data_IF_909187966856
#
_entry.id   IF_909187966856
#
_cell.length_a   1.000
_cell.length_b   1.000
_cell.length_c   1.000
_cell.angle_alpha   90.00
_cell.angle_beta   90.00
_cell.angle_gamma   90.00
#
_symmetry.space_group_name_H-M   'P 1'
#
loop_
_entity.id
_entity.type
_entity.pdbx_description
1 polymer ?
#
# COMPACT_ATOMS: atom_id res chain seq x y z
N UNK A 1 15.20 -0.01 -25.38
CA UNK A 1 13.80 0.81 -25.39
C UNK A 1 13.31 1.94 -26.28
N UNK A 2 11.92 1.81 -27.29
CA UNK A 2 11.79 3.32 -27.34
C UNK A 2 10.93 3.59 -26.09
N UNK A 3 11.08 5.08 -26.41
CA UNK A 3 10.47 6.00 -25.03
C UNK A 3 9.06 5.24 -25.11
N UNK A 4 9.03 4.69 -24.07
CA UNK A 4 6.89 4.56 -24.31
C UNK A 4 6.16 5.97 -24.39
N UNK A 5 5.23 6.13 -25.01
CA UNK A 5 4.29 7.62 -24.98
C UNK A 5 3.68 7.59 -23.84
N UNK A 6 3.16 6.57 -22.91
CA UNK A 6 2.33 6.86 -22.01
C UNK A 6 2.61 6.34 -20.66
N UNK A 7 2.76 7.17 -19.14
CA UNK A 7 3.33 6.83 -18.25
C UNK A 7 1.91 6.44 -17.32
N UNK A 8 1.97 5.49 -16.39
CA UNK A 8 1.23 5.71 -15.26
C UNK A 8 2.01 6.07 -14.42
N UNK A 9 2.52 7.30 -13.37
CA UNK A 9 2.46 7.41 -12.68
C UNK A 9 1.61 7.06 -11.43
N UNK A 10 2.48 6.90 -9.68
CA UNK A 10 1.79 6.61 -8.86
C UNK A 10 2.40 7.44 -7.43
N UNK A 11 1.69 7.81 -6.75
CA UNK A 11 2.08 8.36 -5.43
C UNK A 11 1.51 7.23 -4.51
N UNK A 12 2.48 6.85 -3.10
CA UNK A 12 2.03 5.84 -2.36
C UNK A 12 0.67 6.83 -1.48
N UNK A 13 -0.27 6.10 -1.40
CA UNK A 13 -1.75 6.30 -0.25
C UNK A 13 -1.44 6.61 0.85
N UNK A 14 -1.53 8.30 1.30
CA UNK A 14 -1.57 8.29 2.87
C UNK A 14 -3.21 7.67 3.16
N UNK A 15 -2.49 7.23 4.83
CA UNK A 15 -3.76 6.61 5.61
C UNK A 15 -4.31 7.60 5.64
N UNK A 16 -5.69 7.85 5.60
CA UNK A 16 -7.00 8.66 6.49
C UNK A 16 -6.86 8.70 7.71
N UNK A 17 -6.28 8.41 8.61
CA UNK A 17 -5.83 8.58 9.86
C UNK A 17 -5.60 9.73 10.59
N UNK A 18 -5.52 10.48 9.80
CA UNK A 18 -4.37 11.80 10.20
C UNK A 18 -3.86 12.75 9.10
N UNK A 19 -3.58 13.70 9.52
CA UNK A 19 -3.07 14.84 8.53
C UNK A 19 -1.60 14.68 7.76
N UNK A 20 -1.16 14.97 6.93
CA UNK A 20 0.28 14.77 6.09
C UNK A 20 1.29 15.68 7.09
N UNK A 21 2.27 15.53 6.57
CA UNK A 21 3.46 16.13 7.36
C UNK A 21 4.45 16.46 6.36
N UNK A 22 5.61 17.28 7.05
CA UNK A 22 6.39 17.42 5.68
C UNK A 22 7.18 16.13 4.99
N UNK A 23 7.54 14.94 5.86
CA UNK A 23 7.62 13.66 5.93
C UNK A 23 7.72 13.10 4.83
N UNK A 24 6.00 13.17 4.30
CA UNK A 24 5.17 12.66 3.38
C UNK A 24 5.43 13.66 1.95
N UNK A 25 5.62 14.70 2.47
CA UNK A 25 5.47 15.51 1.26
C UNK A 25 6.77 15.24 0.27
N UNK A 26 8.27 15.41 1.15
CA UNK A 26 9.57 14.93 0.84
C UNK A 26 9.73 13.53 0.39
N UNK A 27 9.06 12.55 0.93
CA UNK A 27 9.41 11.37 0.70
C UNK A 27 8.87 10.54 -0.64
N UNK A 28 7.49 10.73 -0.74
CA UNK A 28 6.90 10.67 -2.18
C UNK A 28 6.30 11.81 -3.05
N UNK A 29 5.37 12.48 -2.86
CA UNK A 29 4.42 13.92 -3.03
C UNK A 29 5.46 14.65 -4.13
N UNK A 30 6.17 15.23 -3.80
CA UNK A 30 7.10 16.34 -4.38
C UNK A 30 7.79 15.56 -5.51
N UNK A 31 8.84 14.76 -5.10
CA UNK A 31 9.59 13.74 -6.25
C UNK A 31 8.56 13.20 -7.26
N UNK A 32 7.69 13.02 -7.08
CA UNK A 32 6.16 12.51 -7.99
C UNK A 32 5.89 13.53 -8.95
N UNK A 33 5.55 14.72 -7.97
CA UNK A 33 5.43 15.78 -9.42
C UNK A 33 6.15 16.51 -9.94
N UNK A 34 7.56 16.90 -9.40
CA UNK A 34 8.38 16.98 -10.18
C UNK A 34 8.48 15.79 -11.29
N UNK A 35 8.73 14.87 -11.50
CA UNK A 35 8.64 13.93 -12.09
C UNK A 35 7.84 14.28 -13.36
N UNK A 36 6.58 14.09 -12.92
CA UNK A 36 5.14 14.48 -13.49
C UNK A 36 5.26 15.56 -14.30
N UNK A 37 5.97 16.69 -14.04
CA UNK A 37 5.78 17.67 -14.63
C UNK A 37 7.21 17.84 -16.18
N UNK A 38 8.22 16.68 -15.87
CA UNK A 38 9.47 16.91 -16.46
C UNK A 38 8.54 15.80 -17.63
N UNK A 39 7.66 15.12 -17.11
CA UNK A 39 7.23 13.97 -18.52
C UNK A 39 6.10 15.09 -19.06
N UNK A 40 5.28 15.77 -18.15
CA UNK A 40 4.73 16.63 -19.21
C UNK A 40 4.98 17.55 -20.21
N UNK A 41 6.36 18.46 -19.84
CA UNK A 41 7.29 18.98 -20.59
C UNK A 41 7.69 18.52 -21.85
N UNK A 42 8.26 17.04 -21.74
CA UNK A 42 8.59 16.10 -22.57
C UNK A 42 7.45 15.29 -23.67
N UNK A 43 6.12 16.18 -23.79
CA UNK A 43 5.11 15.85 -24.91
C UNK A 43 4.73 14.21 -24.15
N UNK A 44 5.01 13.79 -23.07
CA UNK A 44 4.38 12.30 -22.74
C UNK A 44 2.54 12.76 -22.31
N UNK A 45 2.30 11.57 -22.98
CA UNK A 45 1.36 10.87 -22.00
C UNK A 45 1.41 10.36 -20.78
N UNK A 46 0.90 11.70 -19.99
CA UNK A 46 0.79 10.81 -17.92
C UNK A 46 -0.57 10.76 -17.12
N UNK A 47 -0.86 10.06 -16.79
CA UNK A 47 -1.80 10.15 -15.63
C UNK A 47 -1.25 9.41 -14.14
N UNK A 48 -1.27 10.61 -13.37
CA UNK A 48 -0.70 11.06 -12.15
C UNK A 48 -1.91 10.62 -11.27
N UNK A 49 -1.13 9.57 -10.69
CA UNK A 49 -2.66 8.87 -9.48
C UNK A 49 -2.23 8.87 -8.24
N UNK A 50 -3.10 9.40 -7.24
CA UNK A 50 -3.08 9.33 -5.76
C UNK A 50 -4.11 9.09 -5.38
N UNK A 51 -4.45 9.09 -3.85
CA UNK A 51 -5.23 8.68 -3.14
C UNK A 51 -5.65 8.64 -1.39
N UNK A 52 -6.55 8.47 -0.85
CA UNK A 52 -6.73 8.15 0.32
C UNK A 52 -6.72 6.80 0.92
N UNK A 53 -5.88 6.05 1.57
CA UNK A 53 -5.71 4.86 1.90
C UNK A 53 -6.56 5.08 3.00
N UNK A 54 -8.03 4.01 3.31
CA UNK A 54 -9.07 4.58 4.00
C UNK A 54 -9.86 3.21 4.44
N UNK A 55 -8.50 1.74 4.90
CA UNK A 55 -9.44 0.60 5.17
C UNK A 55 -8.15 0.48 6.18
N UNK A 56 -8.47 -0.64 6.99
CA UNK A 56 -7.59 -1.30 8.29
C UNK A 56 -8.03 -1.02 9.28
N UNK A 57 -7.40 -1.64 9.95
CA UNK A 57 -7.29 -1.55 11.91
C UNK A 57 -6.81 -0.15 12.64
N UNK A 58 -5.90 0.87 12.02
CA UNK A 58 -5.48 2.35 12.16
C UNK A 58 -6.33 3.17 12.22
N UNK A 59 -7.51 2.86 11.04
CA UNK A 59 -8.64 3.59 11.20
C UNK A 59 -9.65 3.60 12.34
N UNK A 60 -10.13 2.27 12.32
CA UNK A 60 -11.38 1.47 13.47
C UNK A 60 -10.79 1.97 14.65
N UNK A 61 -9.28 1.67 14.69
CA UNK A 61 -9.03 2.34 16.48
C UNK A 61 -8.93 3.84 16.61
N UNK A 62 -8.86 4.72 15.57
CA UNK A 62 -8.64 6.09 15.70
C UNK A 62 -10.58 6.26 15.81
N UNK A 63 -11.21 5.91 15.11
CA UNK A 63 -12.76 6.25 15.07
C UNK A 63 -13.75 5.59 16.82
N UNK A 64 -12.34 4.55 17.18
CA UNK A 64 -13.11 4.49 18.43
C UNK A 64 -12.50 5.51 19.66
N UNK A 65 -11.18 5.80 19.43
CA UNK A 65 -10.92 6.40 20.44
C UNK A 65 -11.45 8.26 19.84
N UNK A 66 -11.88 8.94 18.95
CA UNK A 66 -12.78 9.99 18.76
C UNK A 66 -14.23 9.95 18.80
N UNK A 67 -15.08 8.56 19.00
CA UNK A 67 -15.90 8.40 18.79
C UNK A 67 -17.33 8.67 18.12
N UNK A 68 -16.34 8.32 17.03
CA UNK A 68 -16.48 8.47 15.42
C UNK A 68 -16.65 7.18 14.55
N UNK A 69 -17.54 7.23 13.52
CA UNK A 69 -17.87 6.21 12.58
C UNK A 69 -16.59 6.04 12.07
N UNK A 70 -16.03 5.03 11.28
CA UNK A 70 -14.79 4.55 10.23
C UNK A 70 -15.15 5.35 9.22
N UNK A 71 -16.28 5.81 8.57
CA UNK A 71 -16.35 6.70 7.44
C UNK A 71 -16.12 8.40 7.70
N UNK A 72 -16.74 8.76 8.70
CA UNK A 72 -16.27 9.91 9.45
C UNK A 72 -15.57 10.25 9.90
N UNK A 73 -14.53 9.38 9.71
CA UNK A 73 -13.06 9.88 10.32
C UNK A 73 -11.79 9.85 9.10
N UNK A 74 -12.71 8.81 8.06
CA UNK A 74 -11.97 8.91 6.41
C UNK A 74 -12.34 9.57 5.75
N UNK A 75 -13.31 10.70 5.71
CA UNK A 75 -14.01 11.39 4.86
C UNK A 75 -13.54 13.14 6.05
N UNK A 76 -13.02 13.24 7.02
CA UNK A 76 -12.15 14.13 7.23
C UNK A 76 -10.87 14.33 7.01
N UNK A 77 -10.31 13.45 7.23
CA UNK A 77 -8.59 13.29 6.41
C UNK A 77 -8.09 13.30 5.23
N UNK A 78 -9.28 12.37 4.07
CA UNK A 78 -9.49 12.66 2.90
C UNK A 78 -9.68 14.11 2.55
N UNK A 79 -10.86 15.43 3.04
CA UNK A 79 -10.67 16.47 2.53
C UNK A 79 -9.54 17.11 2.90
N UNK A 80 -8.80 16.91 4.04
CA UNK A 80 -8.05 17.55 4.99
C UNK A 80 -6.32 17.49 3.90
N UNK A 81 -6.39 16.21 4.10
CA UNK A 81 -5.47 16.10 3.02
C UNK A 81 -5.16 16.11 1.46
N UNK A 82 -6.32 16.07 0.69
CA UNK A 82 -6.65 16.55 -0.48
C UNK A 82 -6.36 18.35 -0.57
N UNK A 83 -6.80 18.86 0.07
CA UNK A 83 -6.61 20.17 0.70
C UNK A 83 -5.24 20.67 0.57
N UNK A 84 -4.59 20.02 1.43
CA UNK A 84 -3.19 20.12 1.17
C UNK A 84 -2.40 20.04 0.22
N UNK A 85 -2.46 18.94 -0.62
CA UNK A 85 -1.81 18.56 -1.50
C UNK A 85 -2.17 19.56 -2.78
N UNK A 86 -3.39 20.21 -2.66
CA UNK A 86 -4.13 21.38 -3.51
C UNK A 86 -2.67 22.45 -3.21
N UNK A 87 -2.88 22.67 -2.28
CA UNK A 87 -2.57 23.86 -1.75
C UNK A 87 -0.96 23.93 -1.62
N UNK A 88 -0.21 22.99 -1.85
CA UNK A 88 1.67 22.62 -2.09
C UNK A 88 1.39 22.67 -3.51
N UNK A 89 0.62 22.62 -4.30
CA UNK A 89 0.54 22.57 -6.01
C UNK A 89 0.98 21.30 -6.66
N UNK A 90 0.52 20.18 -6.07
CA UNK A 90 0.75 18.76 -6.35
C UNK A 90 -0.44 18.71 -6.77
N UNK A 91 -0.30 18.47 -8.44
CA UNK A 91 -1.24 18.53 -9.70
C UNK A 91 -1.47 17.02 -9.96
N UNK A 92 -2.44 16.60 -9.11
CA UNK A 92 -2.67 14.71 -9.41
C UNK A 92 -3.76 14.90 -10.19
N UNK A 93 -3.48 13.95 -11.66
CA UNK A 93 -4.58 13.84 -12.17
C UNK A 93 -6.31 13.17 -11.72
N UNK A 94 -5.99 12.27 -10.64
CA UNK A 94 -6.87 12.21 -9.91
C UNK A 94 -6.01 12.22 -8.43
N UNK A 95 -7.20 12.39 -7.19
CA UNK A 95 -7.22 11.94 -5.84
C UNK A 95 -8.36 11.53 -5.40
N UNK A 96 -8.56 9.73 -5.82
CA UNK A 96 -9.24 8.78 -5.38
C UNK A 96 -9.52 8.81 -3.74
N UNK A 97 -10.15 7.76 -3.75
CA UNK A 97 -10.16 7.27 -2.20
C UNK A 97 -10.66 5.55 -2.18
N UNK A 98 -9.71 4.80 -1.66
CA UNK A 98 -10.04 2.91 -1.29
C UNK A 98 -11.54 2.84 -0.99
N UNK A 99 -12.60 3.11 0.13
CA UNK A 99 -13.66 3.53 0.49
C UNK A 99 -14.67 3.79 -0.80
N UNK A 100 -14.27 4.20 -1.90
CA UNK A 100 -15.44 4.43 -3.25
C UNK A 100 -16.03 2.99 -3.72
N UNK A 101 -17.08 3.40 -4.07
CA UNK A 101 -17.63 1.73 -4.13
C UNK A 101 -16.82 1.26 -5.73
N UNK A 102 -16.97 2.17 -6.76
CA UNK A 102 -16.06 1.43 -7.92
C UNK A 102 -14.47 1.04 -7.49
N UNK A 103 -14.03 1.66 -6.04
CA UNK A 103 -12.97 0.87 -6.16
C UNK A 103 -13.12 -0.25 -5.26
N UNK A 104 -14.48 -0.83 -4.55
CA UNK A 104 -14.41 -1.98 -3.75
C UNK A 104 -14.92 -3.33 -4.80
N UNK A 105 -15.79 -2.29 -5.89
CA UNK A 105 -16.13 -3.49 -7.12
C UNK A 105 -14.95 -3.84 -7.94
N UNK A 106 -13.95 -2.98 -8.02
CA UNK A 106 -12.99 -3.41 -9.04
C UNK A 106 -11.73 -4.10 -7.55
N UNK A 107 -11.55 -3.93 -6.55
CA UNK A 107 -10.80 -4.63 -5.63
C UNK A 107 -11.43 -6.17 -5.38
N UNK A 108 -12.39 -6.25 -5.55
CA UNK A 108 -13.49 -7.64 -5.02
C UNK A 108 -13.15 -8.22 -6.33
N UNK A 109 -13.27 -7.28 -7.74
CA UNK A 109 -13.34 -8.38 -9.36
C UNK A 109 -11.75 -9.21 -9.26
N UNK A 110 -10.96 -8.58 -8.59
CA UNK A 110 -9.54 -8.35 -9.19
C UNK A 110 -9.25 -9.58 -8.68
N UNK A 111 -9.33 -9.38 -6.59
CA UNK A 111 -9.17 -10.43 -5.91
C UNK A 111 -9.80 -12.30 -6.35
N UNK A 112 -11.29 -12.12 -7.06
CA UNK A 112 -11.86 -13.37 -7.53
C UNK A 112 -11.37 -13.46 -8.81
N UNK A 113 -10.49 -12.99 -9.75
CA UNK A 113 -9.95 -13.50 -10.58
C UNK A 113 -8.64 -14.41 -10.70
N UNK A 114 -8.05 -13.47 -9.40
CA UNK A 114 -6.87 -14.00 -8.82
C UNK A 114 -7.01 -15.61 -8.45
N UNK A 115 -8.16 -15.55 -7.09
CA UNK A 115 -8.97 -16.63 -6.87
C UNK A 115 -9.08 -17.98 -7.72
N UNK A 116 -9.65 -17.69 -8.87
CA UNK A 116 -10.40 -18.37 -10.21
C UNK A 116 -8.99 -18.85 -10.71
N UNK A 117 -7.98 -18.25 -10.85
CA UNK A 117 -6.36 -18.80 -11.21
C UNK A 117 -5.42 -19.86 -10.10
N UNK A 118 -6.33 -19.80 -9.26
CA UNK A 118 -5.68 -20.71 -7.88
C UNK A 118 -4.51 -20.16 -7.35
N UNK A 119 -4.55 -18.56 -7.55
CA UNK A 119 -3.13 -17.74 -6.84
C UNK A 119 -3.44 -17.88 -5.16
N UNK A 120 -4.26 -17.93 -4.52
CA UNK A 120 -4.46 -18.17 -3.46
C UNK A 120 -4.88 -19.77 -2.71
N UNK A 121 -4.38 -19.90 -1.84
CA UNK A 121 -4.66 -21.13 -0.62
C UNK A 121 -5.20 -20.74 0.68
N UNK A 122 -6.68 -21.22 0.60
CA UNK A 122 -7.18 -21.43 1.87
C UNK A 122 -6.32 -22.21 2.93
N UNK A 123 -6.39 -21.88 4.14
CA UNK A 123 -6.25 -22.01 5.30
C UNK A 123 -6.14 -21.57 6.82
N UNK A 124 -6.65 -22.79 7.72
CA UNK A 124 -6.81 -22.43 9.15
C UNK A 124 -5.64 -22.16 9.77
N UNK A 125 -5.85 -21.64 10.73
CA UNK A 125 -4.58 -21.47 11.82
C UNK A 125 -5.49 -20.36 12.77
N UNK A 126 -4.68 -20.96 13.68
CA UNK A 126 -5.02 -19.57 15.32
C UNK A 126 -4.54 -18.81 15.13
N UNK A 127 -5.60 -17.64 15.88
CA UNK A 127 -4.84 -16.34 15.87
C UNK A 127 -5.69 -15.62 17.19
N UNK A 128 -5.38 -14.61 17.68
CA UNK A 128 -5.59 -14.28 18.89
C UNK A 128 -7.04 -13.25 18.88
N UNK A 129 -7.62 -13.43 19.66
CA UNK A 129 -9.13 -12.95 19.88
C UNK A 129 -9.56 -12.44 21.35
N UNK A 130 -10.12 -11.40 20.91
CA UNK A 130 -10.61 -10.73 22.37
C UNK A 130 -12.05 -11.26 22.61
N UNK A 131 -12.41 -11.81 23.50
CA UNK A 131 -13.37 -12.49 23.96
C UNK A 131 -14.41 -11.14 24.26
N UNK A 132 -14.19 -10.17 24.94
CA UNK A 132 -14.78 -9.38 25.76
C UNK A 132 -15.03 -7.79 24.48
N UNK A 133 -14.49 -8.02 23.32
CA UNK A 133 -15.35 -7.35 22.29
C UNK A 133 -15.81 -8.15 21.23
N UNK A 134 -15.59 -9.25 21.58
CA UNK A 134 -15.24 -10.42 20.40
C UNK A 134 -15.08 -10.45 19.49
N UNK A 135 -14.00 -10.28 19.38
CA UNK A 135 -13.39 -9.67 17.98
C UNK A 135 -11.77 -10.43 17.31
N UNK A 136 -11.40 -10.91 16.35
CA UNK A 136 -10.10 -11.48 16.33
C UNK A 136 -9.18 -10.55 16.06
N UNK A 137 -8.03 -10.03 16.50
CA UNK A 137 -6.97 -9.18 16.94
C UNK A 137 -6.05 -9.31 15.55
N UNK A 138 -6.26 -8.57 14.74
CA UNK A 138 -5.59 -8.48 13.62
C UNK A 138 -4.46 -6.84 13.26
N UNK A 139 -3.19 -7.28 13.39
CA UNK A 139 -2.27 -6.00 13.30
C UNK A 139 -2.24 -5.30 13.98
N UNK A 140 -2.79 -3.99 14.15
CA UNK A 140 -2.38 -2.73 15.40
C UNK A 140 -3.49 -3.42 16.12
N UNK A 141 -4.80 -4.73 16.19
CA UNK A 141 -5.56 -4.60 17.37
C UNK A 141 -5.07 -4.97 18.57
N UNK A 142 -3.51 -5.56 17.72
CA UNK A 142 -2.64 -6.60 19.07
C UNK A 142 -1.50 -5.60 18.84
N UNK A 143 -1.10 -5.94 20.28
CA UNK A 143 0.66 -5.01 20.86
C UNK A 143 1.29 -6.07 21.95
N UNK A 144 2.36 -6.29 21.92
CA UNK A 144 2.81 -6.60 22.59
C UNK A 144 4.92 -6.29 22.46
N UNK A 145 5.86 -7.19 23.56
CA UNK A 145 7.36 -6.90 22.76
C UNK A 145 7.77 -7.73 21.61
N UNK A 146 8.32 -6.88 21.02
CA UNK A 146 9.81 -7.13 19.71
C UNK A 146 10.18 -8.19 19.98
N UNK A 147 9.93 -9.71 19.40
CA UNK A 147 11.37 -10.34 19.90
C UNK A 147 12.36 -9.94 19.48
N UNK A 148 12.82 -8.99 18.38
CA UNK A 148 14.14 -8.51 17.60
C UNK A 148 14.88 -7.63 18.49
N UNK A 149 13.89 -6.50 18.73
CA UNK A 149 14.61 -4.95 19.59
C UNK A 149 13.80 -5.08 21.15
N UNK A 150 12.81 -5.99 21.20
CA UNK A 150 12.71 -5.68 22.58
C UNK A 150 11.61 -4.23 22.95
N UNK A 151 11.10 -3.49 22.11
CA UNK A 151 10.60 -2.89 22.17
C UNK A 151 9.20 -2.98 22.51
N UNK A 152 8.82 -2.45 24.15
CA UNK A 152 7.05 -3.07 24.78
C UNK A 152 6.08 -2.93 23.81
N UNK A 153 6.14 -2.01 22.75
CA UNK A 153 4.96 -1.61 22.14
C UNK A 153 5.34 -1.97 20.44
N UNK A 154 5.39 -3.27 20.40
CA UNK A 154 5.61 -3.08 18.89
C UNK A 154 3.95 -3.83 18.70
N UNK A 155 3.47 -3.31 17.47
CA UNK A 155 1.94 -3.72 16.62
C UNK A 155 2.80 -5.16 16.69
N UNK A 156 1.15 -6.22 15.92
CA UNK A 156 1.44 -7.55 15.24
C UNK A 156 1.79 -7.62 13.73
N UNK A 157 1.37 -6.41 13.08
CA UNK A 157 2.16 -6.24 11.76
C UNK A 157 3.62 -5.86 11.31
N UNK A 158 4.12 -4.64 12.17
CA UNK A 158 5.65 -4.51 12.31
C UNK A 158 5.93 -3.74 13.84
N UNK A 159 7.57 -3.68 14.34
CA UNK A 159 7.73 -2.92 15.14
C UNK A 159 7.77 -1.67 14.32
N UNK A 160 7.26 -0.83 15.04
CA UNK A 160 7.78 0.75 14.70
C UNK A 160 9.19 1.41 15.02
N UNK A 161 10.09 0.60 15.94
CA UNK A 161 10.96 1.05 16.36
C UNK A 161 12.04 0.66 15.27
N UNK A 162 12.11 -0.58 15.35
CA UNK A 162 13.42 -1.29 14.91
C UNK A 162 13.01 -1.72 12.77
N UNK A 163 11.35 -1.59 12.38
CA UNK A 163 10.70 -1.60 11.14
C UNK A 163 11.00 -2.93 11.03
N UNK A 164 10.84 -4.04 12.10
CA UNK A 164 11.03 -5.57 11.52
C UNK A 164 9.27 -5.70 11.26
N UNK A 165 9.02 -6.66 9.94
CA UNK A 165 7.64 -7.33 9.76
C UNK A 165 7.51 -8.36 10.79
N UNK A 166 6.27 -8.25 11.21
CA UNK A 166 5.57 -9.19 12.20
C UNK A 166 4.96 -9.86 12.49
N UNK A 167 4.43 -11.10 13.04
CA UNK A 167 2.79 -11.49 12.48
C UNK A 167 2.42 -11.52 14.19
N UNK A 168 0.55 -11.18 14.72
CA UNK A 168 0.67 -11.61 15.96
C UNK A 168 1.32 -12.36 16.86
N UNK A 169 1.49 -13.53 15.83
CA UNK A 169 1.92 -15.09 16.85
C UNK A 169 3.62 -14.31 17.29
N UNK A 170 4.13 -13.82 16.82
CA UNK A 170 5.79 -13.84 17.25
C UNK A 170 5.46 -12.20 18.57
N UNK A 171 4.64 -11.82 18.28
CA UNK A 171 4.93 -11.08 19.92
C UNK A 171 4.84 -11.31 21.09
N UNK A 172 6.07 -11.23 21.89
CA UNK A 172 6.12 -11.69 23.31
C UNK A 172 5.31 -10.82 24.24
N UNK A 173 4.47 -11.64 25.08
CA UNK A 173 3.47 -11.08 25.93
C UNK A 173 2.22 -10.37 25.28
N UNK A 174 1.67 -10.51 24.63
CA UNK A 174 0.33 -9.64 23.57
C UNK A 174 -0.47 -9.92 24.42
N UNK A 175 -1.34 -8.23 24.21
CA UNK A 175 -2.21 -7.72 24.78
C UNK A 175 -3.12 -7.47 23.31
N UNK A 176 -4.23 -7.31 24.01
CA UNK A 176 -5.49 -6.54 23.17
C UNK A 176 -5.21 -4.98 23.53
N UNK A 177 -5.24 -4.26 22.06
CA UNK A 177 -4.98 -3.09 22.29
C UNK A 177 -6.49 -2.23 22.23
N UNK A 178 -7.36 -2.92 22.34
CA UNK A 178 -9.10 -2.86 22.26
C UNK A 178 -9.46 -2.91 24.25
N UNK A 179 -9.05 -3.67 24.96
CA UNK A 179 -9.66 -4.32 25.64
C UNK A 179 -8.20 -4.11 27.10
N UNK A 180 -7.25 -4.51 26.34
CA UNK A 180 -6.13 -4.08 27.30
C UNK A 180 -5.55 -5.86 27.99
N UNK A 181 -6.42 -6.54 27.46
CA UNK A 181 -6.72 -8.15 28.41
C UNK A 181 -5.51 -8.80 27.36
N UNK A 182 -5.24 -10.06 27.94
CA UNK A 182 -4.57 -11.17 27.38
C UNK A 182 -5.48 -11.81 26.62
N UNK A 183 -5.04 -11.94 24.95
CA UNK A 183 -6.04 -12.27 24.58
C UNK A 183 -5.79 -14.20 24.00
N UNK A 184 -6.90 -15.14 24.48
CA UNK A 184 -7.26 -16.54 23.85
C UNK A 184 -6.65 -16.59 22.17
N UNK A 185 -6.80 -17.91 21.95
CA UNK A 185 -6.68 -18.27 20.60
C UNK A 185 -7.51 -19.08 20.19
N UNK A 186 -8.29 -18.51 18.81
CA UNK A 186 -9.18 -18.92 18.23
C UNK A 186 -8.94 -19.29 16.56
N UNK A 187 -9.50 -20.64 16.36
CA UNK A 187 -9.33 -20.51 14.83
C UNK A 187 -10.31 -20.28 13.71
N UNK A 188 -9.48 -19.21 12.89
CA UNK A 188 -9.83 -19.07 11.71
C UNK A 188 -9.03 -19.09 10.37
N UNK A 189 -10.05 -18.60 9.30
CA UNK A 189 -9.55 -19.52 8.24
C UNK A 189 -9.45 -18.13 7.10
N UNK A 190 -8.01 -17.96 6.66
CA UNK A 190 -7.86 -17.12 5.75
C UNK A 190 -7.04 -17.81 4.30
N UNK A 191 -7.20 -16.29 3.11
CA UNK A 191 -6.19 -16.90 2.14
C UNK A 191 -4.94 -16.42 1.94
N UNK A 192 -4.30 -17.15 1.57
CA UNK A 192 -2.97 -16.90 1.43
C UNK A 192 -2.29 -16.93 0.63
N UNK A 193 -1.37 -15.68 -0.30
CA UNK A 193 -1.03 -15.60 -1.15
C UNK A 193 0.82 -16.43 -0.85
N UNK A 194 1.24 -17.48 -1.35
CA UNK A 194 2.03 -18.19 -1.22
C UNK A 194 3.47 -17.51 -2.12
N UNK A 195 4.03 -16.76 -1.52
CA UNK A 195 5.24 -16.13 -2.23
C UNK A 195 6.38 -16.43 -2.48
N UNK A 196 6.47 -17.77 -1.44
CA UNK A 196 7.91 -18.73 -1.85
C UNK A 196 7.83 -18.96 -3.28
N UNK A 197 7.05 -19.52 -3.73
CA UNK A 197 6.53 -19.94 -5.26
C UNK A 197 7.24 -18.92 -6.41
N UNK A 198 7.38 -17.69 -5.67
CA UNK A 198 7.90 -16.39 -6.85
C UNK A 198 9.28 -15.97 -6.51
N UNK A 199 10.11 -16.34 -5.69
CA UNK A 199 11.20 -16.00 -5.38
C UNK A 199 12.50 -15.86 -6.50
N UNK A 200 12.11 -16.96 -7.30
CA UNK A 200 13.34 -17.37 -8.64
C UNK A 200 12.78 -16.03 -9.86
N UNK A 201 11.25 -15.86 -10.19
CA UNK A 201 11.22 -14.83 -11.02
C UNK A 201 11.59 -13.66 -10.91
N UNK A 202 10.93 -13.43 -9.67
CA UNK A 202 12.00 -11.87 -8.70
C UNK A 202 12.88 -11.26 -8.32
N UNK A 203 14.04 -12.55 -8.22
CA UNK A 203 15.32 -12.26 -8.45
C UNK A 203 15.80 -11.78 -9.60
N UNK A 204 15.13 -12.89 -10.33
CA UNK A 204 15.69 -12.49 -11.53
C UNK A 204 15.14 -11.04 -12.40
N UNK A 205 13.60 -10.94 -12.06
CA UNK A 205 13.32 -9.53 -12.50
C UNK A 205 13.62 -8.45 -11.61
N UNK A 206 14.13 -8.13 -10.39
CA UNK A 206 14.81 -7.30 -9.78
C UNK A 206 16.46 -6.98 -10.09
N UNK A 207 17.31 -8.23 -10.57
CA UNK A 207 18.63 -7.86 -10.12
C UNK A 207 18.93 -8.06 -12.07
N UNK A 208 18.30 -8.62 -12.99
CA UNK A 208 18.36 -8.47 -14.75
C UNK A 208 17.52 -7.55 -15.10
N UNK A 209 16.23 -7.41 -14.58
CA UNK A 209 15.11 -6.71 -15.33
C UNK A 209 14.48 -7.79 -16.28
N UNK A 210 14.37 -9.09 -16.31
CA UNK A 210 14.15 -10.38 -16.70
C UNK A 210 13.16 -11.15 -16.48
N UNK A 211 11.91 -10.89 -16.59
CA UNK A 211 11.04 -12.78 -16.44
C UNK A 211 11.05 -13.31 -18.32
N UNK A 212 11.09 -14.49 -17.72
CA UNK A 212 11.16 -15.28 -19.19
C UNK A 212 12.35 -14.99 -20.46
N UNK A 213 13.50 -14.37 -20.31
CA UNK A 213 14.43 -13.75 -20.79
C UNK A 213 13.97 -12.35 -21.54
N UNK A 214 12.81 -11.96 -21.64
CA UNK A 214 12.02 -11.16 -22.14
C UNK A 214 12.59 -9.86 -20.97
N UNK A 215 13.48 -8.47 -21.79
CA UNK A 215 13.69 -7.65 -21.14
C UNK A 215 12.40 -6.62 -20.51
N UNK A 216 12.20 -6.22 -19.69
CA UNK A 216 11.27 -5.33 -18.85
C UNK A 216 11.17 -4.00 -18.42
N UNK A 217 12.91 -3.80 -17.42
CA UNK A 217 13.07 -2.83 -17.07
C UNK A 217 14.82 -2.84 -17.18
N UNK A 218 15.54 -1.32 -16.99
CA UNK A 218 16.44 -1.27 -16.70
C UNK A 218 17.01 -1.08 -15.29
N UNK A 219 17.50 -2.77 -14.43
CA UNK A 219 17.44 -2.43 -13.20
C UNK A 219 18.71 -1.58 -12.56
N UNK A 220 19.57 -0.71 -13.25
CA UNK A 220 20.43 0.08 -13.12
C UNK A 220 19.68 1.59 -12.78
N UNK A 221 18.65 1.56 -13.27
CA UNK A 221 17.53 3.36 -13.11
C UNK A 221 16.95 2.90 -11.39
N UNK A 222 17.19 1.30 -11.17
CA UNK A 222 16.43 1.35 -9.77
C UNK A 222 17.37 1.39 -8.57
N UNK A 223 17.04 2.38 -7.65
CA UNK A 223 18.04 2.48 -6.62
C UNK A 223 18.85 1.33 -5.82
N UNK A 224 19.64 1.29 -5.11
CA UNK A 224 20.13 0.22 -4.49
C UNK A 224 19.88 0.27 -3.40
N UNK A 225 19.01 1.19 -2.34
CA UNK A 225 18.19 0.42 -1.48
C UNK A 225 16.90 -0.19 -1.59
N UNK A 226 16.36 0.06 -2.53
CA UNK A 226 14.99 -0.60 -2.95
C UNK A 226 15.71 -1.96 -3.51
N UNK A 227 16.32 -2.47 -4.20
CA UNK A 227 17.00 -3.81 -4.81
C UNK A 227 17.60 -4.39 -3.67
N UNK A 228 18.54 -3.74 -2.96
CA UNK A 228 18.81 -4.33 -1.75
C UNK A 228 17.86 -5.23 -0.44
N UNK A 229 16.64 -4.13 -0.60
CA UNK A 229 16.11 -4.39 0.41
C UNK A 229 15.08 -5.91 0.65
N UNK A 230 14.59 -5.73 -1.47
CA UNK A 230 13.96 -6.83 -1.85
C UNK A 230 14.47 -8.09 -2.01
N UNK A 231 16.07 -7.71 -2.22
CA UNK A 231 16.90 -9.07 -2.14
C UNK A 231 17.10 -9.37 -0.83
N UNK A 232 16.90 -8.55 0.42
CA UNK A 232 17.03 -9.28 1.49
C UNK A 232 15.76 -10.07 2.00
N UNK A 233 14.69 -9.42 2.13
CA UNK A 233 13.94 -10.24 2.10
C UNK A 233 13.31 -11.43 0.92
N UNK A 234 14.36 -11.67 -0.06
CA UNK A 234 13.97 -12.76 -0.77
C UNK A 234 15.11 -13.79 -0.02
N UNK A 235 16.18 -13.39 0.15
CA UNK A 235 17.32 -14.76 0.72
C UNK A 235 16.99 -14.56 1.92
N UNK A 236 16.01 -14.02 2.98
CA UNK A 236 16.07 -14.54 4.30
C UNK A 236 14.54 -15.68 3.77
N UNK A 237 14.28 -15.89 2.65
CA UNK A 237 12.84 -16.57 2.27
C UNK A 237 11.46 -16.10 2.36
N UNK A 238 10.84 -16.05 1.53
CA UNK A 238 9.16 -15.63 1.36
C UNK A 238 8.69 -16.16 2.11
N UNK A 239 7.44 -16.23 2.81
CA UNK A 239 6.57 -17.00 3.73
C UNK A 239 5.18 -16.49 2.92
N UNK A 240 4.21 -17.12 3.08
CA UNK A 240 2.86 -17.36 2.46
C UNK A 240 2.20 -16.07 3.51
N UNK A 241 1.58 -15.13 2.44
CA UNK A 241 0.78 -14.30 3.82
C UNK A 241 -0.13 -14.45 3.60
N UNK A 242 -1.27 -14.16 4.97
CA UNK A 242 -2.94 -14.01 4.58
C UNK A 242 -3.47 -12.38 3.72
N UNK A 243 -4.21 -12.36 2.35
CA UNK A 243 -4.72 -11.61 2.39
C UNK A 243 -5.81 -11.04 2.42
N UNK A 244 -6.61 -11.87 3.61
CA UNK A 244 -7.70 -11.38 4.19
C UNK A 244 -7.29 -10.69 5.81
N UNK A 245 -8.27 -10.21 6.36
CA UNK A 245 -8.60 -10.54 8.04
C UNK A 245 -10.11 -10.22 8.04
N UNK A 246 -10.24 -10.48 9.30
CA UNK A 246 -11.31 -10.89 10.66
C UNK A 246 -11.08 -9.34 11.02
N UNK A 247 -12.12 -8.18 10.31
CA UNK A 247 -12.49 -6.98 10.32
C UNK A 247 -13.73 -6.20 9.26
N UNK A 248 -14.78 -5.58 9.97
CA UNK A 248 -15.30 -5.43 9.80
C UNK A 248 -15.48 -4.19 8.83
N UNK A 249 -14.80 -3.08 8.64
CA UNK A 249 -14.19 -2.03 8.04
C UNK A 249 -13.35 -2.26 6.69
N UNK A 250 -13.55 -2.64 5.60
CA UNK A 250 -12.63 -3.29 4.55
C UNK A 250 -13.48 -3.28 3.26
N UNK A 251 -12.37 -3.96 2.64
CA UNK A 251 -13.63 -4.50 0.91
C UNK A 251 -13.52 -5.92 1.46
N UNK A 252 -15.11 -6.17 1.61
CA UNK A 252 -15.70 -7.78 1.89
C UNK A 252 -14.96 -8.84 0.86
N UNK A 253 -14.88 -9.52 1.53
CA UNK A 253 -14.06 -10.58 0.68
C UNK A 253 -15.03 -11.39 -0.06
N UNK A 254 -15.13 -11.54 -1.60
CA UNK A 254 -16.35 -11.91 -2.35
C UNK A 254 -16.80 -13.13 -2.43
N UNK A 255 -16.22 -14.09 -1.40
CA UNK A 255 -16.20 -15.69 -1.74
C UNK A 255 -17.35 -16.64 -0.72
N UNK A 256 -17.95 -17.30 -0.77
CA UNK A 256 -18.56 -18.29 0.39
C UNK A 256 -17.55 -18.72 1.36
N UNK A 257 -18.42 -18.81 2.21
CA UNK A 257 -17.80 -18.52 3.58
C UNK A 257 -16.58 -17.76 4.04
N UNK A 258 -16.84 -16.50 3.13
CA UNK A 258 -15.73 -15.37 3.79
C UNK A 258 -16.85 -14.33 4.74
N UNK A 259 -17.38 -14.32 5.24
CA UNK A 259 -18.33 -13.89 6.13
C UNK A 259 -17.90 -13.77 7.13
N UNK A 260 -17.80 -11.99 7.71
CA UNK A 260 -17.08 -11.18 8.80
C UNK A 260 -15.72 -11.05 8.14
N UNK A 261 -14.90 -10.94 7.11
CA UNK A 261 -13.87 -10.66 6.17
C UNK A 261 -13.96 -10.02 5.31
N UNK A 262 -13.00 -9.12 5.36
CA UNK A 262 -12.46 -8.22 4.80
C UNK A 262 -10.87 -8.41 3.93
N UNK A 263 -10.66 -8.49 2.75
CA UNK A 263 -9.39 -8.06 1.93
C UNK A 263 -8.46 -7.16 3.06
N UNK A 264 -7.28 -7.89 2.72
CA UNK A 264 -6.13 -6.98 3.70
C UNK A 264 -5.80 -5.59 3.07
N UNK A 265 -5.48 -4.83 3.77
CA UNK A 265 -5.18 -3.52 3.36
C UNK A 265 -4.22 -3.35 2.07
N UNK A 266 -3.11 -4.07 2.51
CA UNK A 266 -1.68 -4.21 1.36
C UNK A 266 -2.04 -4.95 0.34
N UNK A 267 -3.54 -5.71 -0.30
CA UNK A 267 -4.06 -5.92 -0.97
C UNK A 267 -4.71 -5.06 -1.90
N UNK A 268 -5.89 -4.61 -0.94
CA UNK A 268 -6.59 -3.33 -1.58
C UNK A 268 -6.19 -2.46 -2.42
N UNK A 269 -5.11 -1.58 -1.23
CA UNK A 269 -4.50 -0.11 -1.31
C UNK A 269 -3.84 0.07 -3.23
N UNK A 270 -2.87 -1.18 -3.27
CA UNK A 270 -2.60 -0.92 -4.84
C UNK A 270 -3.63 -0.96 -5.82
N UNK A 271 -4.55 -2.32 -5.47
CA UNK A 271 -5.45 -1.69 -6.42
C UNK A 271 -6.43 -0.48 -6.29
N UNK A 272 -6.05 0.34 -5.59
CA UNK A 272 -6.32 2.02 -5.38
C UNK A 272 -6.00 2.37 -6.74
N UNK A 273 -4.46 2.14 -6.72
CA UNK A 273 -4.37 2.82 -8.52
C UNK A 273 -4.56 2.58 -9.65
N UNK A 274 -5.70 1.48 -9.35
CA UNK A 274 -6.02 0.39 -10.87
C UNK A 274 -7.94 1.72 -11.09
N UNK A 275 -8.14 1.38 -9.87
CA UNK A 275 -9.66 1.80 -9.84
C UNK A 275 -9.76 3.64 -10.17
N UNK A 276 -8.87 4.21 -9.02
CA UNK A 276 -8.54 5.53 -9.79
C UNK A 276 -8.60 6.13 -11.18
N UNK A 277 -7.79 5.07 -11.31
CA UNK A 277 -7.21 5.57 -12.67
C UNK A 277 -8.61 5.24 -13.84
N UNK A 278 -8.92 3.70 -13.44
CA UNK A 278 -10.35 3.95 -14.76
C UNK A 278 -11.32 5.03 -13.32
N UNK A 279 -11.31 5.58 -13.06
CA UNK A 279 -12.50 6.71 -12.97
C UNK A 279 -11.63 8.17 -13.56
N UNK A 280 -10.48 8.43 -13.03
CA UNK A 280 -10.33 8.82 -14.25
C UNK A 280 -10.30 9.35 -16.20
N UNK A 281 -10.15 7.93 -16.27
CA UNK A 281 -10.24 7.34 -17.81
C UNK A 281 -11.78 7.79 -17.69
N UNK A 282 -12.88 7.02 -17.10
CA UNK A 282 -14.08 7.34 -17.63
C UNK A 282 -14.50 9.17 -17.35
N UNK A 283 -14.12 9.75 -16.24
CA UNK A 283 -14.72 11.19 -16.59
C UNK A 283 -13.44 12.26 -17.97
N UNK A 284 -12.64 11.32 -18.50
CA UNK A 284 -11.79 12.43 -19.50
C UNK A 284 -12.10 11.46 -20.75
N UNK A 285 -12.74 10.39 -20.80
CA UNK A 285 -13.47 10.05 -22.07
C UNK A 285 -12.24 9.02 -22.62
N UNK A 286 -11.49 8.74 -21.52
CA UNK A 286 -10.15 7.45 -21.89
C UNK A 286 -10.09 6.14 -21.86
N UNK A 287 -9.51 5.03 -22.10
CA UNK A 287 -9.43 4.01 -21.70
C UNK A 287 -8.19 3.38 -20.84
N UNK A 288 -8.47 3.29 -19.52
CA UNK A 288 -7.26 2.91 -18.03
C UNK A 288 -6.82 2.22 -18.41
N UNK A 289 -7.24 0.57 -19.40
CA UNK A 289 -6.67 -0.25 -19.39
C UNK A 289 -5.08 0.17 -20.60
N UNK A 290 -5.19 1.09 -21.32
CA UNK A 290 -3.63 1.45 -22.60
C UNK A 290 -2.82 2.18 -20.70
N UNK A 291 -3.19 2.24 -19.68
CA UNK A 291 -1.71 3.02 -18.67
C UNK A 291 -2.01 1.55 -17.61
N UNK A 292 -2.52 0.57 -17.86
CA UNK A 292 -2.80 -0.48 -16.46
C UNK A 292 -1.72 -1.91 -17.32
N UNK A 293 -2.50 -2.25 -18.81
CA UNK A 293 -2.60 -3.92 -19.39
C UNK A 293 -1.39 -3.65 -20.27
N UNK A 294 -1.15 -4.89 -21.01
CA UNK A 294 0.00 -5.04 -21.53
C UNK A 294 -1.24 -5.39 -23.03
N UNK A 295 -0.67 -5.30 -23.95
CA UNK A 295 -1.47 -5.51 -25.18
C UNK A 295 -1.67 -6.53 -25.55
N UNK A 296 -2.86 -7.20 -25.73
CA UNK A 296 -3.32 -8.86 -25.60
C UNK A 296 -2.53 -9.31 -27.21
N UNK A 297 -2.72 -8.52 -28.07
CA UNK A 297 -1.99 -9.42 -29.39
C UNK A 297 -0.79 -9.42 -29.27
N UNK A 298 0.28 -7.99 -29.01
CA UNK A 298 1.77 -8.36 -29.08
C UNK A 298 2.23 -8.99 -27.59
N UNK A 299 1.53 -8.66 -26.57
CA UNK A 299 2.15 -9.10 -25.21
C UNK A 299 3.27 -7.95 -24.54
N UNK A 300 3.05 -6.46 -25.45
CA UNK A 300 4.17 -5.39 -25.20
C UNK A 300 3.00 -4.38 -23.85
N UNK A 301 4.29 -3.63 -23.44
CA UNK A 301 3.38 -3.16 -22.39
C UNK A 301 3.74 -1.49 -23.27
N UNK A 302 3.00 -0.53 -23.50
CA UNK A 302 2.66 0.51 -24.12
C UNK A 302 2.92 1.68 -23.01
N UNK A 303 3.11 1.32 -21.91
CA UNK A 303 3.02 2.20 -20.72
C UNK A 303 4.01 1.70 -19.94
N UNK A 304 4.50 2.65 -19.14
CA UNK A 304 5.58 2.26 -17.95
C UNK A 304 4.76 3.16 -16.49
N UNK A 305 4.88 2.13 -15.81
CA UNK A 305 4.38 2.08 -14.23
C UNK A 305 5.25 2.41 -13.64
N UNK A 306 5.32 3.66 -12.70
CA UNK A 306 6.64 3.91 -11.96
C UNK A 306 5.92 4.46 -10.75
N UNK A 307 6.35 3.72 -9.52
CA UNK A 307 5.28 4.16 -8.23
C UNK A 307 6.42 4.81 -6.85
N UNK A 308 6.28 6.12 -6.96
CA UNK A 308 6.94 6.87 -5.96
C UNK A 308 6.37 6.49 -4.69
N UNK A 309 7.25 6.11 -3.60
CA UNK A 309 6.87 5.73 -2.14
C UNK A 309 7.86 5.71 -0.78
N UNK A 310 7.37 6.25 0.22
CA UNK A 310 8.64 5.90 1.47
C UNK A 310 9.08 4.50 1.14
N UNK A 311 10.37 4.70 2.05
CA UNK A 311 10.70 3.32 2.03
C UNK A 311 10.03 2.19 2.61
N UNK A 312 9.46 2.71 3.84
CA UNK A 312 8.70 1.49 4.31
C UNK A 312 7.15 0.56 3.42
N UNK A 313 7.38 1.12 2.31
CA UNK A 313 6.27 0.24 1.62
C UNK A 313 6.97 -0.57 0.11
N UNK A 314 8.45 -0.46 0.34
CA UNK A 314 9.23 -0.96 -0.93
C UNK A 314 8.63 -2.51 -0.87
N UNK A 315 8.70 -3.24 0.29
CA UNK A 315 7.91 -4.50 0.05
C UNK A 315 6.98 -4.64 -0.67
N UNK A 316 5.76 -3.93 -0.50
CA UNK A 316 4.28 -4.18 -1.13
C UNK A 316 4.50 -3.53 -2.43
N UNK A 317 5.32 -2.57 -2.93
CA UNK A 317 5.49 -2.37 -4.23
C UNK A 317 5.91 -2.81 -5.19
N UNK A 318 7.36 -3.57 -4.44
CA UNK A 318 8.11 -4.29 -5.04
C UNK A 318 8.18 -6.05 -5.15
N UNK A 319 7.48 -6.32 -4.24
CA UNK A 319 7.26 -8.04 -4.29
C UNK A 319 5.90 -8.53 -4.31
N UNK A 320 5.00 -8.07 -3.63
CA UNK A 320 3.22 -8.18 -2.88
C UNK A 320 2.59 -7.76 -4.27
N UNK A 321 2.89 -6.14 -4.71
CA UNK A 321 1.81 -6.30 -5.59
C UNK A 321 2.34 -6.54 -6.81
N UNK A 322 3.62 -6.78 -7.50
CA UNK A 322 4.27 -7.35 -8.59
C UNK A 322 3.79 -8.61 -8.77
N UNK A 323 3.71 -9.48 -7.44
CA UNK A 323 3.45 -11.13 -7.83
C UNK A 323 1.72 -10.89 -8.30
N UNK A 324 0.96 -9.95 -7.19
CA UNK A 324 -0.56 -10.10 -7.69
C UNK A 324 -0.65 -9.50 -9.39
N UNK A 325 0.03 -8.75 -9.87
CA UNK A 325 -0.24 -8.40 -11.38
C UNK A 325 0.54 -9.51 -12.21
N UNK A 326 1.37 -10.20 -11.78
CA UNK A 326 1.77 -10.86 -12.64
C UNK A 326 1.06 -12.48 -12.63
N UNK A 327 0.38 -12.78 -11.65
CA UNK A 327 -0.74 -13.68 -11.36
C UNK A 327 -2.00 -13.86 -12.21
N UNK A 328 -2.49 -12.13 -12.36
CA UNK A 328 -3.16 -11.53 -12.87
C UNK A 328 -2.72 -12.00 -14.12
N UNK A 329 -1.94 -11.48 -14.94
CA UNK A 329 -1.03 -11.81 -15.98
C UNK A 329 -1.72 -11.14 -17.27
N UNK A 330 -2.55 -10.05 -16.93
CA UNK A 330 -2.58 -9.17 -17.67
C UNK A 330 -2.18 -7.58 -17.65
N UNK A 331 -1.73 -7.02 -16.30
CA UNK A 331 -0.95 -6.04 -16.12
C UNK A 331 0.32 -5.73 -16.11
N UNK A 332 0.78 -4.46 -16.34
CA UNK A 332 2.19 -4.42 -16.23
C UNK A 332 2.90 -4.20 -15.50
N UNK A 333 4.05 -4.76 -15.29
CA UNK A 333 4.73 -4.71 -14.11
C UNK A 333 5.45 -3.09 -14.06
N UNK A 334 5.91 -3.02 -12.42
CA UNK A 334 6.68 -1.61 -12.39
C UNK A 334 8.27 -1.49 -13.16
N UNK A 335 8.55 -0.40 -14.03
CA UNK A 335 9.41 -0.18 -14.87
C UNK A 335 10.21 0.22 -13.42
N UNK A 336 9.76 1.14 -12.65
CA UNK A 336 10.52 1.84 -11.06
C UNK A 336 9.93 1.88 -10.15
N UNK A 337 10.48 1.68 -8.92
CA UNK A 337 9.85 2.07 -7.76
C UNK A 337 10.66 2.85 -6.75
N UNK A 338 10.92 4.00 -7.12
CA UNK A 338 11.76 5.39 -6.46
C UNK A 338 11.14 5.37 -5.11
N UNK A 339 11.93 5.08 -3.93
CA UNK A 339 11.72 5.05 -2.90
C UNK A 339 12.57 6.00 -2.48
N UNK A 340 11.98 7.04 -1.14
CA UNK A 340 13.00 7.56 -0.28
C UNK A 340 12.85 7.19 1.36
N UNK A 341 14.27 7.88 1.83
CA UNK A 341 14.41 7.93 3.49
C UNK A 341 13.39 8.58 3.91
N UNK A 342 13.10 8.31 5.34
CA UNK A 342 12.49 9.09 6.04
C UNK A 342 13.26 10.67 6.24
N UNK A 343 12.33 11.82 6.41
CA UNK A 343 12.51 12.92 6.97
C UNK A 343 12.56 12.79 8.21
N UNK A 344 13.58 12.95 8.95
CA UNK A 344 13.74 13.50 10.40
C UNK A 344 13.61 14.81 10.45
N UNK A 345 13.43 14.92 12.06
CA UNK A 345 13.30 16.27 12.83
C UNK A 345 13.84 15.84 13.86
N UNK A 346 14.92 16.67 14.24
CA UNK A 346 16.11 16.31 15.23
C UNK A 346 16.95 14.97 15.62
N UNK A 347 16.69 14.15 14.59
CA UNK A 347 17.08 13.17 14.62
C UNK A 347 16.33 12.06 14.47
N UNK A 348 15.31 12.38 14.90
CA UNK A 348 14.07 11.42 15.01
C UNK A 348 12.95 11.61 13.61
N UNK A 349 12.50 10.15 13.58
CA UNK A 349 11.52 10.27 12.16
C UNK A 349 9.88 10.97 12.31
N UNK A 350 9.94 11.76 11.49
CA UNK A 350 8.28 12.37 11.64
C UNK A 350 7.13 11.28 11.95
N UNK A 351 6.40 11.34 12.72
CA UNK A 351 5.29 10.14 12.78
C UNK A 351 3.99 11.10 13.34
N UNK A 352 3.03 10.26 12.27
CA UNK A 352 1.37 10.89 12.70
C UNK A 352 1.04 10.47 13.97
N UNK A 353 1.45 9.39 14.46
CA UNK A 353 1.22 8.53 15.69
C UNK A 353 1.60 9.00 16.92
N UNK A 354 2.91 9.49 16.84
CA UNK A 354 3.55 9.89 18.00
C UNK A 354 3.07 11.48 17.94
N UNK A 355 2.59 12.28 17.05
CA UNK A 355 2.14 13.55 17.05
C UNK A 355 3.93 14.29 17.01
N UNK A 356 4.54 13.75 16.39
CA UNK A 356 6.31 14.57 16.34
C UNK A 356 6.48 14.37 14.37
N UNK A 357 5.96 15.96 14.42
CA UNK A 357 6.15 16.72 12.84
C UNK A 357 5.55 17.60 12.86
N UNK A 358 5.96 18.30 11.39
CA UNK A 358 5.32 19.50 11.15
C UNK A 358 4.62 18.94 9.47
N UNK A 359 3.01 19.74 10.64
CA UNK A 359 2.14 19.42 9.75
C UNK A 359 1.82 20.24 8.38
N UNK A 360 1.47 19.81 7.14
CA UNK A 360 1.43 20.33 6.18
C UNK A 360 0.33 22.17 6.27
N UNK A 361 -0.73 21.04 6.85
CA UNK A 361 -1.71 22.34 6.62
C UNK A 361 -1.16 23.59 8.14
N UNK A 362 -0.62 23.51 8.49
CA UNK A 362 0.15 24.41 9.58
C UNK A 362 1.11 25.30 9.46
N UNK A 363 2.31 24.80 8.66
CA UNK A 363 2.84 25.04 7.47
C UNK A 363 2.81 26.07 6.82
N UNK A 364 1.61 25.83 5.78
CA UNK A 364 0.90 26.86 5.21
C UNK A 364 0.32 27.95 5.39
N UNK A 365 -0.43 28.30 6.71
CA UNK A 365 -1.07 29.08 7.85
C UNK A 365 0.17 30.14 8.02
N UNK A 366 2.05 29.66 8.44
CA UNK A 366 2.71 29.67 9.13
C UNK A 366 3.55 30.58 7.71
N UNK A 367 3.59 29.88 6.89
CA UNK A 367 4.55 30.47 5.59
C UNK A 367 3.79 29.99 4.31
N UNK A 368 2.74 30.92 4.13
CA UNK A 368 1.65 30.88 2.95
C UNK A 368 2.43 30.95 1.85
N UNK A 369 3.85 32.02 1.76
CA UNK A 369 4.26 32.46 -0.07
C UNK A 369 5.62 31.35 0.50
N UNK A 370 6.06 30.53 1.21
CA UNK A 370 6.91 29.59 0.98
C UNK A 370 6.30 28.33 0.36
N UNK A 371 6.12 27.86 -0.59
CA UNK A 371 5.32 26.48 -1.17
C UNK A 371 6.74 26.43 -2.49
N UNK A 372 7.15 26.99 -2.65
CA UNK A 372 8.40 26.72 -3.84
C UNK A 372 9.92 26.66 -3.41
#
# INVERSE_FOLDING_TARGET
MENPKKYTVTAALPYANGPLHLGHLAGAYLPSDIYVRYLKMNNRDVVFVCGSDEHGAAITLRAKKEGKTPQEIVDEYHAINKKAFENFGIDFSIYHRTSAPEHHEMAQKFFNELNQKDTFTKQTTEQYYDEENNQFLADRYISGECPKCQNPNAYGDQCEKCGSDLSPMDLINPKSTISGNKPILKETSHWFLPMERHEEWLTSWIQKGKIHGKQLHDPKEWKNQVTGQVMSWINAGLKPRAMTRDLDWGVKVPLEGADGKVLYVWLDAPIGYISATKKWAEDNGKNWEDYWKVNSETGEAETKLIHFIGKDNIVFHSIIFPILLKQHGEYVLPDNVPANEFLNLEGDKLSTSRNWAVWLHEYLEEYPDKVD
#
